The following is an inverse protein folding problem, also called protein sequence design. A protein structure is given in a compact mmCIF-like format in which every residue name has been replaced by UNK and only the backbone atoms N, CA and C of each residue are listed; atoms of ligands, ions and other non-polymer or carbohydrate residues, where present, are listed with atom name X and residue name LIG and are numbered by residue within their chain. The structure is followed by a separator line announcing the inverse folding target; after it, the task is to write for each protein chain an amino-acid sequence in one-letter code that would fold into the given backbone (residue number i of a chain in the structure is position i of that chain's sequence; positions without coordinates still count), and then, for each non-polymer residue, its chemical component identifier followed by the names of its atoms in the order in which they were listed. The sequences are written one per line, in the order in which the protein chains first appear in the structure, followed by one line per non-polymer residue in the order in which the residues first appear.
data_IF_041833283399
#
_entry.id   IF_041833283399
#
_cell.length_a   1.000
_cell.length_b   1.000
_cell.length_c   1.000
_cell.angle_alpha   90.00
_cell.angle_beta   90.00
_cell.angle_gamma   90.00
#
_symmetry.space_group_name_H-M   'P 1'
#
loop_
_entity.id
_entity.type
_entity.pdbx_description
1 polymer ?
#
# COMPACT_ATOMS: atom_id res chain seq x y z
N UNK A 1 -22.94 -5.63 0.30
CA UNK A 1 -23.80 -4.20 0.47
C UNK A 1 -22.89 -3.07 1.44
N UNK A 2 -22.76 -3.13 2.66
CA UNK A 2 -21.60 -2.33 3.12
C UNK A 2 -20.11 -2.34 2.66
N UNK A 3 -19.65 -2.94 1.91
CA UNK A 3 -18.26 -3.10 1.42
C UNK A 3 -18.70 -3.00 -0.10
N UNK A 4 -19.93 -2.73 -0.51
CA UNK A 4 -19.68 -2.51 -1.89
C UNK A 4 -19.87 -0.71 -1.99
N UNK A 5 -20.75 -0.32 -0.48
CA UNK A 5 -20.44 1.49 -0.44
C UNK A 5 -19.32 1.78 -0.11
N UNK A 6 -18.73 1.32 0.59
CA UNK A 6 -17.09 1.86 0.71
C UNK A 6 -16.52 1.71 -0.08
N UNK A 7 -16.15 0.92 -0.81
CA UNK A 7 -15.19 0.59 -2.52
C UNK A 7 -16.03 1.33 -3.32
N UNK A 8 -17.28 1.58 -3.06
CA UNK A 8 -17.50 2.62 -4.20
C UNK A 8 -17.47 3.97 -3.61
N UNK A 9 -17.72 4.03 -2.69
CA UNK A 9 -16.77 5.29 -2.55
C UNK A 9 -15.83 5.74 -3.03
N UNK A 10 -14.29 4.93 -2.59
CA UNK A 10 -12.91 5.18 -2.47
C UNK A 10 -12.82 5.01 -4.24
N UNK A 11 -13.73 4.32 -5.32
CA UNK A 11 -13.91 4.33 -6.34
C UNK A 11 -14.27 5.73 -7.26
N UNK A 12 -15.13 6.08 -6.86
CA UNK A 12 -16.06 7.26 -7.29
C UNK A 12 -14.82 8.55 -7.23
N UNK A 13 -14.22 8.45 -6.04
CA UNK A 13 -13.41 9.87 -5.60
C UNK A 13 -12.01 9.70 -6.91
N UNK A 14 -11.44 8.44 -7.55
CA UNK A 14 -10.73 8.06 -8.30
C UNK A 14 -11.12 7.82 -10.17
N UNK A 15 -12.61 8.15 -10.25
CA UNK A 15 -13.51 8.03 -11.09
C UNK A 15 -13.18 9.23 -12.21
N UNK A 16 -12.44 9.03 -13.45
CA UNK A 16 -12.12 10.96 -14.46
C UNK A 16 -13.42 10.79 -14.88
N UNK A 17 -13.61 11.53 -15.31
CA UNK A 17 -14.87 12.29 -15.60
C UNK A 17 -15.86 12.18 -17.01
N UNK A 18 -15.01 11.78 -17.99
CA UNK A 18 -15.47 11.60 -19.06
C UNK A 18 -15.26 10.24 -19.49
N UNK A 19 -15.64 9.48 -18.41
CA UNK A 19 -15.48 7.59 -18.35
C UNK A 19 -16.66 7.01 -17.77
N UNK A 20 -16.99 6.16 -18.53
CA UNK A 20 -18.84 4.92 -18.56
C UNK A 20 -17.71 3.89 -17.71
N UNK A 21 -18.64 3.33 -16.72
CA UNK A 21 -18.33 2.20 -16.34
C UNK A 21 -19.33 1.32 -16.86
N UNK A 22 -19.16 -0.45 -16.92
CA UNK A 22 -20.57 -1.22 -17.21
C UNK A 22 -20.48 -1.30 -15.33
N UNK A 23 -21.88 -2.29 -15.15
CA UNK A 23 -21.82 -2.68 -13.80
C UNK A 23 -20.74 -3.81 -13.34
N UNK A 24 -20.67 -4.62 -14.83
CA UNK A 24 -19.50 -5.35 -14.51
C UNK A 24 -18.40 -5.23 -14.08
N UNK A 25 -17.67 -3.66 -14.80
CA UNK A 25 -16.64 -3.50 -14.37
C UNK A 25 -16.50 -2.77 -12.95
N UNK A 26 -17.51 -1.98 -12.62
CA UNK A 26 -17.92 -1.58 -11.14
C UNK A 26 -17.45 -3.02 -10.15
N UNK A 27 -17.98 -3.58 -10.33
CA UNK A 27 -18.02 -4.90 -9.51
C UNK A 27 -16.73 -5.58 -9.66
N UNK A 28 -15.80 -5.62 -10.51
CA UNK A 28 -14.71 -5.82 -10.95
C UNK A 28 -13.22 -5.21 -9.78
N UNK A 29 -14.05 -3.72 -9.85
CA UNK A 29 -13.00 -2.57 -9.31
C UNK A 29 -12.84 -2.16 -8.12
N UNK A 30 -14.57 -2.29 -7.37
CA UNK A 30 -14.94 -2.84 -6.68
C UNK A 30 -14.94 -4.25 -5.64
N UNK A 31 -14.54 -5.25 -6.28
CA UNK A 31 -13.87 -6.27 -5.85
C UNK A 31 -15.54 -7.07 -5.38
N UNK A 32 -16.50 -7.10 -5.73
CA UNK A 32 -17.70 -6.95 -4.94
C UNK A 32 -18.46 -8.26 -6.44
N UNK A 33 -18.89 -8.89 -5.71
CA UNK A 33 -19.92 -10.34 -6.63
C UNK A 33 -20.97 -9.40 -7.36
N UNK A 34 -20.75 -9.55 -8.76
CA UNK A 34 -21.56 -8.50 -9.66
C UNK A 34 -22.69 -8.46 -9.22
N UNK A 35 -23.53 -9.81 -8.43
CA UNK A 35 -24.93 -9.65 -8.61
C UNK A 35 -25.45 -8.64 -7.46
N UNK A 36 -24.42 -8.74 -5.70
CA UNK A 36 -24.21 -7.32 -5.06
C UNK A 36 -24.30 -6.19 -5.54
N UNK A 37 -23.63 -6.29 -6.88
CA UNK A 37 -23.58 -4.66 -7.46
C UNK A 37 -24.62 -3.97 -8.22
N UNK A 38 -25.45 -5.27 -8.87
CA UNK A 38 -26.55 -5.27 -10.37
C UNK A 38 -27.70 -4.39 -9.03
N UNK A 39 -27.70 -5.63 -7.74
CA UNK A 39 -29.12 -5.45 -6.82
C UNK A 39 -28.56 -3.76 -6.52
N UNK A 40 -27.91 -3.69 -6.11
CA UNK A 40 -27.57 -2.62 -5.14
C UNK A 40 -27.53 -1.34 -6.08
N UNK A 41 -27.17 -0.97 -7.31
CA UNK A 41 -27.13 0.08 -8.06
C UNK A 41 -28.81 0.08 -8.54
N UNK A 42 -29.41 -0.96 -9.03
CA UNK A 42 -30.87 -1.21 -9.09
C UNK A 42 -31.88 -0.37 -8.40
N UNK A 43 -31.71 -0.84 -7.05
CA UNK A 43 -32.52 -0.47 -5.79
C UNK A 43 -32.15 1.05 -5.73
N UNK A 44 -30.84 1.28 -5.93
CA UNK A 44 -30.48 2.62 -5.76
C UNK A 44 -30.94 4.13 -6.55
N UNK A 45 -30.92 3.72 -8.02
CA UNK A 45 -30.95 4.56 -8.53
C UNK A 45 -32.87 4.25 -9.45
N UNK A 46 -33.75 2.90 -8.52
CA UNK A 46 -35.14 2.73 -9.06
C UNK A 46 -34.95 2.21 -10.31
N UNK A 47 -34.34 1.80 -11.30
CA UNK A 47 -34.65 1.34 -12.28
C UNK A 47 -34.03 -0.45 -12.38
N UNK A 48 -34.28 -1.38 -13.72
CA UNK A 48 -33.82 -2.57 -13.54
C UNK A 48 -32.68 -2.04 -13.95
N UNK A 49 -31.61 -2.73 -14.07
CA UNK A 49 -29.93 -2.83 -14.33
C UNK A 49 -29.97 -4.51 -15.31
N UNK A 50 -29.04 -4.57 -16.22
CA UNK A 50 -27.95 -5.61 -16.37
C UNK A 50 -26.60 -5.35 -16.35
N UNK A 51 -25.67 -6.69 -16.27
CA UNK A 51 -24.53 -6.23 -15.87
C UNK A 51 -24.02 -5.53 -17.16
N UNK A 52 -24.06 -5.36 -18.14
CA UNK A 52 -23.70 -4.74 -19.20
C UNK A 52 -24.39 -2.78 -19.42
N UNK A 53 -25.16 -2.96 -18.55
CA UNK A 53 -25.39 -1.58 -18.22
C UNK A 53 -24.33 -0.67 -17.88
N UNK A 54 -24.33 0.83 -18.70
CA UNK A 54 -23.39 1.84 -18.55
C UNK A 54 -23.73 2.75 -17.21
N UNK A 55 -22.92 2.83 -16.56
CA UNK A 55 -23.06 3.75 -15.68
C UNK A 55 -22.15 4.97 -15.58
N UNK A 56 -23.19 6.02 -15.28
CA UNK A 56 -22.19 7.45 -15.53
C UNK A 56 -21.41 7.49 -13.84
N UNK A 57 -20.82 8.48 -14.36
CA UNK A 57 -20.26 9.22 -12.68
C UNK A 57 -21.50 9.73 -11.81
N UNK A 58 -22.63 10.45 -12.70
CA UNK A 58 -23.40 11.14 -11.88
C UNK A 58 -24.55 10.11 -11.31
N UNK A 59 -25.07 9.08 -12.10
CA UNK A 59 -25.52 7.74 -11.74
C UNK A 59 -25.19 7.13 -10.48
N UNK A 60 -23.77 7.06 -10.71
CA UNK A 60 -23.07 6.53 -9.09
C UNK A 60 -23.34 7.06 -8.16
N UNK A 61 -22.92 8.33 -8.25
CA UNK A 61 -22.99 9.47 -6.70
C UNK A 61 -24.41 9.58 -6.51
N UNK A 62 -25.74 9.33 -7.25
CA UNK A 62 -27.00 9.25 -7.23
C UNK A 62 -26.93 8.09 -6.31
N UNK A 63 -26.43 6.96 -7.00
CA UNK A 63 -27.15 6.16 -6.25
C UNK A 63 -25.93 5.68 -4.50
N UNK A 64 -24.81 6.01 -4.93
CA UNK A 64 -24.07 6.17 -3.46
C UNK A 64 -24.76 7.03 -2.38
N UNK A 65 -25.17 8.10 -2.75
CA UNK A 65 -26.17 9.26 -1.70
C UNK A 65 -27.53 8.42 -1.39
N UNK A 66 -28.23 7.78 -1.86
CA UNK A 66 -28.96 7.38 -1.87
C UNK A 66 -28.94 5.82 -0.47
N UNK A 67 -27.98 4.97 -1.14
CA UNK A 67 -27.70 4.16 -0.06
C UNK A 67 -26.58 4.51 0.90
N UNK A 68 -25.95 5.35 0.64
CA UNK A 68 -25.52 6.01 2.18
C UNK A 68 -26.63 6.63 2.98
N UNK A 69 -27.50 6.99 2.66
CA UNK A 69 -28.85 7.67 3.51
C UNK A 69 -29.65 6.38 3.97
N UNK A 70 -30.23 5.08 3.28
CA UNK A 70 -30.64 4.71 3.62
C UNK A 70 -29.66 3.41 4.80
N UNK A 71 -28.53 3.24 4.68
CA UNK A 71 -27.60 2.59 5.50
C UNK A 71 -26.87 3.65 6.53
N UNK A 72 -27.55 4.71 6.84
CA UNK A 72 -26.40 6.01 7.41
C UNK A 72 -26.17 4.88 8.99
N UNK A 73 -27.15 4.55 9.54
CA UNK A 73 -26.54 4.06 11.20
C UNK A 73 -25.57 3.11 11.09
N UNK A 74 -25.78 1.70 9.87
CA UNK A 74 -24.92 0.38 9.55
C UNK A 74 -23.55 1.37 9.54
N UNK A 75 -23.42 2.73 8.22
CA UNK A 75 -22.50 2.89 8.08
C UNK A 75 -21.70 3.56 9.05
N UNK A 76 -21.99 4.62 9.51
CA UNK A 76 -21.37 5.16 10.89
C UNK A 76 -20.86 4.03 12.29
N UNK A 77 -21.71 3.08 12.28
CA UNK A 77 -21.33 1.86 12.92
C UNK A 77 -19.85 1.34 12.86
N UNK A 78 -19.98 1.07 11.61
CA UNK A 78 -18.82 0.15 10.65
C UNK A 78 -17.08 1.52 10.66
N UNK A 79 -17.58 2.78 10.07
CA UNK A 79 -16.75 3.94 10.22
C UNK A 79 -16.34 3.89 11.59
N UNK A 80 -16.91 4.01 12.38
CA UNK A 80 -16.28 3.81 14.18
C UNK A 80 -15.69 3.18 14.10
N UNK A 81 -15.65 1.58 13.69
CA UNK A 81 -15.27 0.38 14.07
C UNK A 81 -13.91 0.37 13.79
N UNK A 82 -14.05 0.82 12.01
CA UNK A 82 -12.73 0.74 11.54
C UNK A 82 -11.39 1.43 12.47
N UNK A 83 -12.31 2.86 12.41
CA UNK A 83 -11.43 4.08 13.37
C UNK A 83 -11.28 3.42 14.70
N UNK A 84 -11.55 2.69 15.56
CA UNK A 84 -11.28 2.17 16.61
C UNK A 84 -10.36 1.03 16.41
N UNK A 85 -10.12 0.14 15.43
CA UNK A 85 -9.06 -0.63 15.13
C UNK A 85 -7.94 0.08 14.50
N UNK A 86 -7.98 0.89 13.86
CA UNK A 86 -6.99 1.78 14.23
C UNK A 86 -6.10 2.26 15.18
N UNK A 87 -7.25 3.18 15.72
CA UNK A 87 -7.04 3.20 16.72
C UNK A 87 -6.02 2.24 17.90
N UNK A 88 -6.31 1.60 18.11
CA UNK A 88 -5.77 0.04 18.73
C UNK A 88 -4.26 -0.20 18.25
N UNK A 89 -4.15 -0.18 16.90
CA UNK A 89 -3.47 -0.75 16.04
C UNK A 89 -2.01 -0.22 16.82
N UNK A 90 -2.38 1.34 16.31
CA UNK A 90 -1.27 2.69 16.94
C UNK A 90 -1.09 2.34 18.05
N UNK A 91 -2.02 2.50 18.94
CA UNK A 91 -1.46 1.93 20.58
C UNK A 91 -0.65 0.71 20.80
N UNK A 92 -1.43 -0.28 19.91
CA UNK A 92 -0.07 -1.38 20.01
C UNK A 92 1.24 -1.52 19.49
N UNK A 93 1.54 -0.22 18.39
CA UNK A 93 2.50 0.04 17.96
C UNK A 93 3.55 0.10 18.93
N UNK A 94 3.12 1.52 20.35
CA UNK A 94 4.07 2.12 20.87
C UNK A 94 4.54 0.82 21.92
N UNK A 95 3.43 -0.28 22.24
CA UNK A 95 3.89 -1.42 23.35
C UNK A 95 4.06 -2.15 22.38
N UNK A 96 4.73 -2.55 21.12
CA UNK A 96 5.09 -3.41 20.72
C UNK A 96 6.93 -3.06 20.28
N UNK A 97 7.14 -1.26 20.21
CA UNK A 97 8.15 -1.29 20.02
C UNK A 97 8.89 -0.83 21.22
N UNK A 98 8.60 -1.21 22.47
CA UNK A 98 8.99 -1.22 23.72
C UNK A 98 9.21 -2.45 23.96
N UNK A 99 8.98 -3.32 23.86
CA UNK A 99 9.25 -4.87 23.49
C UNK A 99 10.38 -5.12 22.84
N UNK A 100 10.34 -4.48 21.32
CA UNK A 100 10.63 -4.85 20.29
C UNK A 100 12.22 -4.12 20.87
N UNK A 101 12.98 -3.09 21.32
CA UNK A 101 13.40 -1.85 22.27
C UNK A 101 14.52 -2.87 23.47
N UNK A 102 13.49 -3.23 24.75
CA UNK A 102 14.03 -4.32 25.41
C UNK A 102 15.31 -5.32 24.34
N UNK A 103 14.32 -6.38 23.82
CA UNK A 103 15.09 -7.19 22.81
C UNK A 103 15.91 -6.59 22.28
N UNK A 104 16.40 -5.21 21.67
CA UNK A 104 17.92 -4.82 20.97
C UNK A 104 18.43 -4.60 22.11
N UNK A 105 18.10 -4.18 23.19
CA UNK A 105 18.95 -4.16 24.16
C UNK A 105 19.93 -5.31 24.81
N UNK A 106 18.84 -6.36 24.76
CA UNK A 106 19.16 -7.69 25.14
C UNK A 106 20.42 -8.51 23.38
N UNK A 107 20.35 -8.28 22.70
CA UNK A 107 21.07 -8.39 21.47
C UNK A 107 20.05 -9.26 20.94
N UNK A 108 19.10 -9.87 21.18
CA UNK A 108 17.84 -10.92 20.98
C UNK A 108 17.07 -10.49 19.94
N UNK A 109 17.90 -10.00 18.47
CA UNK A 109 17.59 -9.37 17.29
C UNK A 109 16.76 -10.50 16.87
N UNK A 110 16.74 -11.69 16.56
CA UNK A 110 16.30 -12.50 16.37
C UNK A 110 14.53 -12.54 16.60
N UNK A 111 14.50 -12.56 18.09
CA UNK A 111 13.01 -11.88 18.68
C UNK A 111 12.79 -10.51 18.75
N UNK A 112 13.41 -9.99 18.34
CA UNK A 112 12.97 -8.49 18.09
C UNK A 112 12.54 -8.70 16.72
N UNK A 113 13.25 -8.61 15.61
CA UNK A 113 12.46 -9.16 14.19
C UNK A 113 11.08 -9.52 14.10
N UNK A 114 11.28 -10.48 15.02
CA UNK A 114 9.82 -11.77 14.79
C UNK A 114 8.38 -11.11 15.31
N UNK A 115 8.64 -10.25 16.43
CA UNK A 115 8.11 -9.85 17.04
C UNK A 115 7.62 -8.24 16.83
N UNK A 116 8.38 -7.37 15.96
CA UNK A 116 7.91 -6.52 14.72
C UNK A 116 7.42 -6.79 13.52
N UNK A 117 7.99 -7.97 12.52
CA UNK A 117 7.23 -8.79 11.51
C UNK A 117 5.74 -9.23 12.00
N UNK A 118 5.52 -9.73 13.12
CA UNK A 118 4.17 -10.77 13.28
C UNK A 118 2.94 -9.67 13.72
N UNK A 119 3.68 -8.12 14.52
CA UNK A 119 2.65 -7.21 14.41
C UNK A 119 2.47 -6.49 12.95
N UNK A 120 3.27 -6.25 12.62
CA UNK A 120 3.20 -5.45 11.10
C UNK A 120 1.87 -6.55 10.25
N UNK A 121 2.41 -7.97 10.27
CA UNK A 121 1.38 -8.83 9.52
C UNK A 121 -0.28 -8.93 9.79
N UNK A 122 -0.26 -8.52 11.02
CA UNK A 122 -1.41 -8.49 12.44
C UNK A 122 -1.80 -7.31 11.81
N UNK A 123 -1.39 -6.19 11.85
CA UNK A 123 -2.58 -4.82 12.19
C UNK A 123 -2.00 -3.74 10.64
N UNK A 124 -1.23 -4.73 9.63
CA UNK A 124 -0.88 -3.95 8.03
C UNK A 124 -2.22 -3.11 8.07
N UNK A 125 -3.35 -3.58 7.67
CA UNK A 125 -4.15 -3.10 7.07
C UNK A 125 -4.80 -1.57 7.92
N UNK A 126 -4.86 -2.01 9.34
CA UNK A 126 -5.52 -0.70 10.22
C UNK A 126 -4.12 0.11 10.65
N UNK A 127 -2.67 0.09 10.09
CA UNK A 127 -2.06 1.12 10.83
C UNK A 127 -2.01 2.38 9.59
N UNK A 128 -1.46 3.26 9.98
CA UNK A 128 -0.81 4.73 9.02
C UNK A 128 -0.14 4.20 8.06
N UNK A 129 0.40 4.64 7.18
CA UNK A 129 1.20 4.61 6.07
C UNK A 129 2.99 4.79 6.39
N UNK A 130 2.67 6.26 7.56
CA UNK A 130 4.42 6.53 8.03
C UNK A 130 4.59 5.41 9.17
N UNK A 131 3.74 4.84 9.96
CA UNK A 131 4.18 3.73 10.77
C UNK A 131 4.33 2.62 10.45
N UNK A 132 3.91 2.61 9.04
CA UNK A 132 3.83 0.98 8.24
C UNK A 132 5.91 1.15 7.57
N UNK A 133 5.79 2.22 6.93
CA UNK A 133 7.06 2.42 6.88
C UNK A 133 8.50 2.70 7.49
N UNK A 134 8.03 2.92 8.73
CA UNK A 134 8.53 2.82 9.91
C UNK A 134 9.31 0.92 10.15
N UNK A 135 8.24 0.75 10.40
CA UNK A 135 7.82 -0.63 10.53
C UNK A 135 9.05 -1.43 9.78
N UNK A 136 8.94 -1.40 8.35
CA UNK A 136 9.50 -1.76 6.88
C UNK A 136 10.83 -1.74 6.90
N UNK A 137 11.38 -0.55 7.52
CA UNK A 137 12.30 -0.37 7.82
C UNK A 137 12.71 -0.85 8.81
N UNK A 138 12.57 -0.87 9.94
CA UNK A 138 12.97 -1.91 11.19
C UNK A 138 12.97 -3.33 11.11
N UNK A 139 12.33 -3.68 10.06
CA UNK A 139 12.32 -5.40 10.19
C UNK A 139 13.52 -5.56 9.12
N UNK A 140 13.72 -4.67 7.89
CA UNK A 140 15.22 -4.79 7.34
C UNK A 140 16.41 -4.64 7.87
N UNK A 141 16.41 -3.84 9.00
CA UNK A 141 17.49 -3.44 9.98
C UNK A 141 17.80 -4.56 11.00
N UNK A 142 16.72 -4.89 11.52
CA UNK A 142 16.58 -6.09 12.68
C UNK A 142 16.83 -7.40 12.02
N UNK A 143 16.44 -7.73 10.56
CA UNK A 143 16.55 -8.53 9.88
C UNK A 143 17.89 -9.03 9.58
N UNK A 144 18.18 -8.01 9.46
CA UNK A 144 19.67 -7.94 9.03
C UNK A 144 20.94 -8.08 10.11
N UNK A 145 20.92 -7.51 11.14
CA UNK A 145 21.33 -8.33 12.59
C UNK A 145 21.16 -9.20 13.46
N UNK A 146 19.99 -9.90 12.72
CA UNK A 146 19.15 -11.23 13.11
C UNK A 146 20.14 -12.70 12.30
N UNK A 147 20.49 -12.28 10.84
CA UNK A 147 20.92 -12.88 9.99
C UNK A 147 19.69 -13.69 9.33
N UNK A 148 18.73 -12.73 9.24
CA UNK A 148 17.77 -13.59 8.20
C UNK A 148 17.54 -13.88 6.73
N UNK A 149 17.68 -14.58 6.30
CA UNK A 149 17.84 -14.23 5.00
C UNK A 149 17.26 -13.20 3.89
N UNK A 150 17.57 -12.99 2.70
CA UNK A 150 17.19 -12.04 1.50
C UNK A 150 16.10 -12.23 1.29
N UNK A 151 15.92 -12.96 0.88
CA UNK A 151 13.95 -13.72 1.05
C UNK A 151 13.23 -12.93 1.72
N UNK A 152 13.35 -13.24 2.91
CA UNK A 152 12.29 -12.97 3.85
C UNK A 152 12.42 -11.50 4.07
N UNK A 153 13.95 -10.70 4.18
CA UNK A 153 13.91 -8.51 3.89
C UNK A 153 13.23 -8.51 2.56
N UNK A 154 13.40 -9.06 1.60
CA UNK A 154 13.19 -8.67 0.61
C UNK A 154 11.33 -8.30 0.30
N UNK A 155 10.82 -9.42 1.20
CA UNK A 155 9.31 -8.86 1.36
C UNK A 155 9.05 -7.71 2.20
N UNK A 156 9.99 -7.46 3.07
CA UNK A 156 9.61 -5.95 3.76
C UNK A 156 10.02 -4.96 3.10
N UNK A 157 11.07 -5.04 2.17
CA UNK A 157 11.88 -4.11 1.25
C UNK A 157 10.53 -3.74 0.20
N UNK A 158 10.15 -4.62 -0.67
CA UNK A 158 9.08 -4.63 -1.52
C UNK A 158 7.91 -4.07 -0.79
N UNK A 159 7.36 -4.19 -0.15
CA UNK A 159 6.36 -3.81 0.93
C UNK A 159 6.60 -2.34 0.80
N UNK A 160 7.58 -1.55 1.67
CA UNK A 160 8.01 -0.51 1.31
C UNK A 160 7.94 0.10 0.58
N UNK A 161 8.38 -0.66 -0.86
CA UNK A 161 8.38 -0.05 -2.35
C UNK A 161 6.85 0.35 -2.73
N UNK A 162 6.24 -0.14 -2.55
CA UNK A 162 4.98 -0.56 -2.74
C UNK A 162 4.00 0.94 -1.95
N UNK A 163 4.46 0.60 -0.77
CA UNK A 163 3.67 1.97 -0.21
C UNK A 163 3.76 3.38 -0.62
N UNK A 164 5.32 3.25 -1.34
CA UNK A 164 5.99 4.73 -0.95
C UNK A 164 5.37 4.77 -2.63
N UNK A 165 5.23 3.91 -3.22
CA UNK A 165 4.34 4.57 -4.97
C UNK A 165 3.12 4.57 -5.42
N UNK A 166 2.49 4.46 -3.92
CA UNK A 166 0.83 4.12 -3.93
C UNK A 166 0.16 5.08 -4.95
N UNK A 167 0.76 6.07 -4.31
CA UNK A 167 -0.04 7.34 -5.21
C UNK A 167 0.32 7.79 -6.81
N UNK A 168 1.14 7.45 -7.09
CA UNK A 168 2.33 7.94 -8.04
C UNK A 168 2.36 9.42 -8.18
N UNK A 169 3.11 10.06 -7.46
CA UNK A 169 3.20 11.18 -7.50
C UNK A 169 4.63 12.02 -7.28
N UNK A 170 5.36 13.22 -7.40
CA UNK A 170 6.32 13.13 -6.92
C UNK A 170 7.21 13.34 -5.27
N UNK A 171 6.27 13.30 -4.81
CA UNK A 171 6.55 13.19 -3.27
C UNK A 171 6.91 11.42 -2.74
N UNK A 172 5.90 11.39 -3.70
CA UNK A 172 6.05 9.76 -3.57
C UNK A 172 7.09 8.46 -4.15
N UNK A 173 7.30 8.78 -5.15
CA UNK A 173 8.43 8.48 -6.33
C UNK A 173 9.71 9.20 -5.25
N UNK A 174 9.89 10.47 -4.23
CA UNK A 174 10.78 10.64 -3.62
C UNK A 174 11.21 9.58 -2.64
N UNK A 175 10.25 9.53 -2.28
CA UNK A 175 10.31 9.07 -0.88
C UNK A 175 10.53 6.97 -1.01
N UNK A 176 10.06 6.36 -2.49
CA UNK A 176 10.30 5.44 -2.73
C UNK A 176 12.22 5.47 -3.15
N UNK A 177 12.47 6.64 -3.42
CA UNK A 177 14.18 6.63 -3.57
C UNK A 177 14.94 6.54 -2.59
N UNK A 178 14.31 7.82 -1.57
CA UNK A 178 15.00 7.59 -0.53
C UNK A 178 14.78 6.41 0.68
N UNK A 179 13.44 5.63 0.49
CA UNK A 179 13.61 4.25 1.00
C UNK A 179 14.94 3.15 0.32
N UNK A 180 14.97 3.42 -1.00
CA UNK A 180 15.90 2.64 -1.38
C UNK A 180 17.32 2.64 -0.95
N UNK A 181 17.50 3.99 -1.19
CA UNK A 181 18.62 5.02 -0.34
C UNK A 181 19.24 4.76 1.08
N UNK A 182 18.32 4.47 1.53
CA UNK A 182 18.37 4.05 3.30
C UNK A 182 18.64 2.05 3.65
N UNK A 183 18.25 1.88 2.64
CA UNK A 183 17.98 0.33 2.93
C UNK A 183 18.68 -0.49 1.91
N UNK A 184 18.99 -0.37 0.57
CA UNK A 184 19.19 -0.66 -0.25
C UNK A 184 20.50 -1.64 0.11
N UNK A 185 21.63 -0.86 0.63
CA UNK A 185 22.93 -0.92 1.09
C UNK A 185 22.99 -2.40 1.91
N UNK A 186 21.87 -2.61 2.78
CA UNK A 186 22.04 -3.58 4.09
C UNK A 186 21.26 -4.67 3.19
N UNK A 187 20.30 -4.70 1.82
CA UNK A 187 20.30 -6.08 1.14
C UNK A 187 21.47 -6.44 0.25
N UNK A 188 21.98 -5.51 -0.59
CA UNK A 188 23.35 -5.97 -0.81
C UNK A 188 24.14 -6.84 -0.13
N UNK A 189 24.52 -5.94 0.97
CA UNK A 189 25.56 -6.72 2.20
C UNK A 189 25.19 -8.49 2.72
N UNK A 190 24.01 -8.54 2.35
CA UNK A 190 23.19 -9.40 2.77
C UNK A 190 22.68 -10.48 1.75
N UNK A 191 22.99 -10.09 0.97
CA UNK A 191 23.00 -11.23 -0.26
C UNK A 191 24.31 -11.76 -0.94
N UNK A 192 23.79 -13.46 -1.13
CA UNK A 192 25.07 -13.96 -1.81
C UNK A 192 24.45 -13.98 -3.29
N UNK A 193 25.53 -13.96 -3.67
CA UNK A 193 25.49 -14.05 -5.06
C UNK A 193 24.97 -12.85 -6.27
N UNK A 194 25.36 -12.04 -5.56
CA UNK A 194 24.33 -10.90 -6.29
C UNK A 194 23.40 -10.40 -6.44
N UNK A 195 22.53 -11.42 -5.90
CA UNK A 195 21.28 -11.30 -5.58
C UNK A 195 20.36 -10.02 -4.53
N UNK A 196 21.37 -9.72 -3.57
CA UNK A 196 20.55 -8.01 -2.76
C UNK A 196 20.64 -7.23 -4.19
N UNK A 197 22.09 -6.99 -4.65
CA UNK A 197 22.07 -6.17 -6.07
C UNK A 197 20.93 -6.17 -6.95
N UNK A 198 21.07 -7.18 -7.49
CA UNK A 198 19.99 -7.51 -8.43
C UNK A 198 18.52 -6.69 -8.08
N UNK A 199 17.78 -7.26 -6.96
CA UNK A 199 16.87 -6.59 -6.13
C UNK A 199 16.64 -5.19 -6.19
N UNK A 200 17.66 -4.62 -5.37
CA UNK A 200 18.28 -3.32 -5.39
C UNK A 200 18.07 -2.62 -7.01
N UNK A 201 18.52 -2.68 -7.78
CA UNK A 201 18.85 -2.40 -9.31
C UNK A 201 17.39 -2.91 -9.67
N UNK A 202 16.66 -3.81 -9.83
CA UNK A 202 15.24 -4.09 -10.10
C UNK A 202 14.42 -3.07 -9.58
N UNK A 203 14.21 -2.52 -8.50
CA UNK A 203 13.43 -1.42 -7.64
C UNK A 203 13.81 -0.08 -8.14
N UNK A 204 15.30 0.29 -8.72
CA UNK A 204 15.53 1.60 -9.21
C UNK A 204 14.86 1.71 -10.74
N UNK A 205 15.27 0.75 -11.55
CA UNK A 205 14.68 0.41 -12.63
C UNK A 205 13.36 0.65 -12.94
N UNK A 206 12.48 -0.09 -11.86
CA UNK A 206 11.13 0.10 -11.58
C UNK A 206 10.89 1.76 -11.66
N UNK A 207 11.44 2.86 -11.01
CA UNK A 207 11.45 3.99 -10.60
C UNK A 207 12.17 4.99 -11.96
N UNK A 208 13.02 4.21 -12.67
CA UNK A 208 13.36 5.24 -13.87
C UNK A 208 12.39 6.67 -14.37
N UNK A 209 11.60 5.60 -14.77
CA UNK A 209 10.94 6.61 -15.78
C UNK A 209 9.61 7.44 -14.72
N UNK A 210 8.86 7.18 -14.12
CA UNK A 210 8.35 8.22 -13.17
C UNK A 210 9.27 8.67 -12.46
N UNK A 211 10.66 8.88 -11.91
CA UNK A 211 11.36 10.23 -11.48
C UNK A 211 11.85 10.93 -12.50
N UNK A 212 11.75 10.61 -14.11
CA UNK A 212 12.14 11.36 -14.92
C UNK A 212 10.65 12.67 -15.46
N UNK A 213 9.74 11.72 -15.09
CA UNK A 213 8.62 12.37 -15.20
C UNK A 213 8.27 13.27 -14.26
N UNK A 214 8.83 13.17 -13.18
CA UNK A 214 8.41 14.01 -11.52
C UNK A 214 10.05 15.19 -11.28
N UNK A 215 11.09 14.87 -12.66
CA UNK A 215 12.08 15.78 -11.99
C UNK A 215 12.75 15.58 -11.24
N UNK A 216 12.46 14.16 -10.86
CA UNK A 216 13.48 13.36 -9.70
C UNK A 216 14.95 12.59 -11.02
N UNK A 217 15.23 12.96 -11.07
CA UNK A 217 16.29 12.07 -12.67
C UNK A 217 17.71 12.28 -11.71
N UNK A 218 17.63 13.45 -11.05
CA UNK A 218 19.22 13.44 -10.40
C UNK A 218 19.71 13.15 -8.91
N UNK A 219 18.57 13.18 -8.20
CA UNK A 219 18.12 12.16 -7.02
C UNK A 219 18.27 10.61 -7.43
N UNK A 220 17.46 10.31 -8.58
CA UNK A 220 17.47 8.77 -8.94
C UNK A 220 18.86 8.07 -9.40
N UNK A 221 19.62 9.28 -10.19
CA UNK A 221 20.85 9.21 -10.64
C UNK A 221 21.86 8.59 -10.01
N UNK A 222 21.91 9.45 -8.51
CA UNK A 222 22.56 9.64 -7.34
C UNK A 222 22.60 8.57 -6.60
N UNK A 223 21.38 7.95 -6.31
CA UNK A 223 21.07 6.32 -5.71
C UNK A 223 21.16 5.59 -6.61
N UNK A 224 21.05 5.48 -8.02
CA UNK A 224 21.50 4.52 -8.96
C UNK A 224 22.81 4.33 -9.11
N UNK A 225 23.90 5.33 -8.80
CA UNK A 225 25.24 5.05 -8.98
C UNK A 225 25.56 4.27 -8.06
N UNK A 226 25.22 4.32 -6.66
CA UNK A 226 25.55 3.73 -5.93
C UNK A 226 25.47 2.25 -6.07
N UNK A 227 24.57 2.03 -6.46
CA UNK A 227 23.98 0.35 -6.59
C UNK A 227 24.47 -0.16 -8.00
N UNK A 228 25.44 0.42 -8.74
CA UNK A 228 25.68 0.23 -10.45
C UNK A 228 25.15 -0.44 -11.24
N UNK A 229 23.72 0.75 -11.04
CA UNK A 229 22.53 0.49 -12.29
C UNK A 229 23.20 1.07 -13.19
N UNK A 230 22.67 0.11 -14.35
CA UNK A 230 23.56 0.66 -15.67
C UNK A 230 22.60 1.52 -16.00
N UNK A 231 23.37 2.68 -16.70
CA UNK A 231 22.22 3.73 -16.81
C UNK A 231 21.43 3.11 -18.10
N UNK A 232 20.09 3.29 -17.46
CA UNK A 232 19.00 2.70 -18.55
C UNK A 232 19.05 4.05 -19.66
N UNK A 233 19.70 4.04 -20.73
CA UNK A 233 19.33 5.29 -21.57
C UNK A 233 17.91 5.73 -21.78
N UNK A 234 17.24 6.68 -20.95
CA UNK A 234 16.34 7.12 -21.54
C UNK A 234 16.25 7.85 -22.52
N UNK A 235 15.88 6.78 -23.48
CA UNK A 235 15.69 7.57 -25.14
C UNK A 235 13.87 8.22 -25.44
#
# INVERSE_FOLDING_TARGET
MLDFIFALERFIQKWPAATQFTIFQIAELTKTQIAVAVDALAVALSRELDVQDVITLEDARKALADLEDRMQVQLAARRKRIEQKRDQAVNAYDSTMDKVRVLQMDKNWRNAYKTLGYFAGRCEADLPAEILMAIFGDCIRLGVKAGVNLQELGVWFQKGLDLSVTSMSRDSIAEAIDFIDAYGDMLVQNGSGGSGQRLVSSALQSLAMPATEFELADEWRGVAAGFNVGTVVLT
#
